data_IF_140479049617
#
_entry.id   IF_140479049617
#
_cell.length_a   1.000
_cell.length_b   1.000
_cell.length_c   1.000
_cell.angle_alpha   90.00
_cell.angle_beta   90.00
_cell.angle_gamma   90.00
#
_symmetry.space_group_name_H-M   'P 1'
#
loop_
_entity.id
_entity.type
_entity.pdbx_description
1 polymer ?
#
# COMPACT_ATOMS: atom_id res chain seq x y z
N UNK A 1 6.41 32.04 -22.73
CA UNK A 1 6.65 31.97 -20.94
C UNK A 1 7.08 30.28 -20.89
N UNK A 2 6.19 29.25 -21.18
CA UNK A 2 5.70 27.96 -20.70
C UNK A 2 7.01 27.34 -21.25
N UNK A 3 7.18 26.87 -22.88
CA UNK A 3 8.00 26.61 -23.54
C UNK A 3 9.52 26.76 -23.46
N UNK A 4 9.58 27.86 -23.39
CA UNK A 4 10.77 28.68 -22.45
C UNK A 4 11.46 28.37 -21.15
N UNK A 5 10.30 28.23 -20.46
CA UNK A 5 10.49 27.34 -19.11
C UNK A 5 10.63 26.10 -19.09
N UNK A 6 9.90 25.30 -19.83
CA UNK A 6 10.23 23.75 -20.38
C UNK A 6 11.98 23.51 -20.81
N UNK A 7 12.07 23.99 -21.76
CA UNK A 7 13.22 24.54 -22.77
C UNK A 7 13.66 25.53 -23.04
N UNK A 8 14.59 26.42 -22.98
CA UNK A 8 15.87 25.51 -22.39
C UNK A 8 15.93 25.49 -20.91
N UNK A 9 14.88 26.13 -20.00
CA UNK A 9 14.74 26.05 -18.47
C UNK A 9 14.68 24.70 -17.73
N UNK A 10 14.23 23.90 -17.58
CA UNK A 10 14.67 22.68 -16.94
C UNK A 10 14.63 21.73 -17.95
N UNK A 11 14.94 21.84 -19.14
CA UNK A 11 15.17 20.32 -19.98
C UNK A 11 16.54 20.82 -20.94
N UNK A 12 17.41 19.84 -21.34
CA UNK A 12 18.38 20.11 -22.09
C UNK A 12 18.08 19.08 -23.04
N UNK A 13 19.29 18.22 -23.65
CA UNK A 13 19.68 17.24 -24.55
C UNK A 13 19.25 15.99 -24.11
N UNK A 14 18.55 14.99 -24.95
CA UNK A 14 17.91 13.73 -24.41
C UNK A 14 18.67 12.91 -23.53
N UNK A 15 18.12 12.72 -22.65
CA UNK A 15 19.17 11.15 -21.91
C UNK A 15 18.93 9.99 -22.10
N UNK A 16 19.74 9.61 -23.42
CA UNK A 16 19.39 8.07 -23.93
C UNK A 16 19.09 6.75 -23.42
N UNK A 17 19.66 6.86 -21.80
CA UNK A 17 19.65 5.94 -21.26
C UNK A 17 18.33 6.22 -20.60
N UNK A 18 17.27 6.68 -20.38
CA UNK A 18 15.71 7.24 -19.77
C UNK A 18 15.18 6.37 -20.34
N UNK A 19 15.51 7.10 -21.91
CA UNK A 19 14.47 7.08 -23.60
C UNK A 19 14.79 5.17 -22.86
N UNK A 20 15.75 4.48 -23.27
CA UNK A 20 15.65 3.14 -23.43
C UNK A 20 15.09 2.22 -22.23
N UNK A 21 15.11 2.93 -21.22
CA UNK A 21 14.58 2.16 -19.76
C UNK A 21 13.17 2.91 -20.16
N UNK A 22 12.76 3.59 -20.68
CA UNK A 22 10.72 3.84 -20.93
C UNK A 22 10.47 2.86 -21.70
N UNK A 23 11.35 2.88 -23.13
CA UNK A 23 10.85 1.86 -23.90
C UNK A 23 10.83 0.00 -23.19
N UNK A 24 12.03 0.19 -22.45
CA UNK A 24 11.77 -1.41 -21.55
C UNK A 24 10.62 -1.87 -20.46
N UNK A 25 10.63 -0.40 -19.74
CA UNK A 25 8.90 -0.21 -19.06
C UNK A 25 7.73 -0.10 -19.90
N UNK A 26 7.95 0.47 -20.83
CA UNK A 26 6.57 0.20 -21.78
C UNK A 26 6.34 -1.35 -22.68
N UNK A 27 6.95 -1.93 -22.85
CA UNK A 27 7.93 -3.61 -23.23
C UNK A 27 7.08 -4.42 -22.30
N UNK A 28 7.73 -4.18 -20.87
CA UNK A 28 7.24 -4.90 -19.75
C UNK A 28 5.57 -4.54 -19.52
N UNK A 29 4.70 -3.38 -19.77
CA UNK A 29 3.87 -3.03 -19.18
C UNK A 29 2.68 -3.50 -20.39
N UNK A 30 2.89 -4.19 -21.99
CA UNK A 30 2.59 -4.59 -22.82
C UNK A 30 1.99 -6.12 -22.31
N UNK A 31 2.83 -6.72 -21.51
CA UNK A 31 2.51 -8.07 -21.57
C UNK A 31 1.31 -8.68 -20.78
N UNK A 32 1.21 -9.69 -20.89
CA UNK A 32 -0.02 -10.63 -20.07
C UNK A 32 0.23 -10.81 -18.40
N UNK A 33 1.72 -10.92 -18.24
CA UNK A 33 1.87 -11.17 -16.85
C UNK A 33 1.50 -9.51 -15.61
N UNK A 34 2.28 -8.30 -16.51
CA UNK A 34 1.77 -7.28 -16.62
C UNK A 34 0.36 -7.06 -16.27
N UNK A 35 -0.81 -7.63 -16.94
CA UNK A 35 -2.29 -7.45 -16.79
C UNK A 35 -2.17 -8.19 -15.56
N UNK A 36 -2.09 -8.77 -15.44
CA UNK A 36 -1.97 -9.81 -14.57
C UNK A 36 -1.85 -9.33 -13.38
N UNK A 37 -1.14 -8.83 -12.95
CA UNK A 37 -0.39 -8.24 -11.33
C UNK A 37 -0.98 -7.06 -11.44
N UNK A 38 -1.51 -6.44 -12.61
CA UNK A 38 -2.59 -5.31 -12.77
C UNK A 38 -3.90 -5.16 -12.05
N UNK A 39 -4.45 -6.90 -12.71
CA UNK A 39 -6.04 -7.26 -12.19
C UNK A 39 -5.76 -7.79 -10.72
N UNK A 40 -4.55 -8.12 -10.05
CA UNK A 40 -4.39 -8.77 -8.53
C UNK A 40 -4.42 -7.07 -7.68
N UNK A 41 -3.49 -6.27 -8.44
CA UNK A 41 -3.54 -5.33 -7.52
C UNK A 41 -4.75 -4.71 -7.04
N UNK A 42 -5.81 -4.17 -8.03
CA UNK A 42 -7.12 -3.93 -7.38
C UNK A 42 -7.73 -4.74 -7.07
N UNK A 43 -8.00 -5.74 -7.18
CA UNK A 43 -8.45 -7.11 -6.29
C UNK A 43 -8.07 -7.03 -4.90
N UNK A 44 -6.20 -7.68 -4.36
CA UNK A 44 -6.33 -6.80 -3.42
C UNK A 44 -6.50 -6.00 -2.79
N UNK A 45 -6.48 -4.32 -3.06
CA UNK A 45 -7.14 -3.42 -2.87
C UNK A 45 -8.68 -3.33 -2.51
N UNK A 46 -9.23 -4.03 -2.88
CA UNK A 46 -10.84 -4.49 -2.71
C UNK A 46 -11.02 -5.37 -1.05
N UNK A 47 -10.11 -6.48 -1.59
CA UNK A 47 -10.17 -6.96 -0.41
C UNK A 47 -9.66 -6.60 1.30
N UNK A 48 -8.80 -5.63 0.87
CA UNK A 48 -8.12 -4.43 2.11
C UNK A 48 -9.63 -4.12 2.54
N UNK A 49 -9.89 -3.07 1.47
CA UNK A 49 -11.00 -1.93 1.80
C UNK A 49 -12.48 -3.04 2.49
N UNK A 50 -12.81 -4.19 1.88
CA UNK A 50 -13.89 -4.82 2.42
C UNK A 50 -13.27 -5.19 4.11
N UNK A 51 -12.48 -5.85 3.97
CA UNK A 51 -11.97 -6.03 5.60
C UNK A 51 -11.75 -5.13 6.49
N UNK A 52 -11.36 -3.89 6.28
CA UNK A 52 -11.32 -2.58 7.13
C UNK A 52 -12.73 -1.69 7.23
N UNK A 53 -13.63 -2.28 6.29
CA UNK A 53 -15.24 -1.87 6.00
C UNK A 53 -16.24 -2.60 7.26
N UNK A 54 -15.58 -4.25 8.22
CA UNK A 54 -16.81 -4.67 8.74
C UNK A 54 -16.70 -3.95 10.00
N UNK A 55 -17.75 -4.84 10.76
CA UNK A 55 -18.52 -4.05 11.76
C UNK A 55 -17.55 -3.68 12.90
N UNK A 56 -16.92 -4.93 13.06
CA UNK A 56 -15.52 -4.88 14.16
C UNK A 56 -14.59 -3.67 13.65
N UNK A 57 -14.61 -3.20 13.18
CA UNK A 57 -13.55 -2.20 12.36
C UNK A 57 -14.61 -0.74 12.64
N UNK A 58 -15.90 -0.66 12.10
CA UNK A 58 -15.98 0.37 12.44
C UNK A 58 -16.75 0.27 13.88
N UNK A 59 -16.72 -0.81 14.72
CA UNK A 59 -16.83 -0.50 16.12
C UNK A 59 -15.64 0.30 16.90
N UNK A 60 -14.63 -0.06 16.19
CA UNK A 60 -13.29 0.60 16.54
C UNK A 60 -13.17 1.69 16.41
N UNK A 61 -14.05 2.40 15.56
CA UNK A 61 -13.84 3.77 14.86
C UNK A 61 -13.22 3.93 13.78
N UNK A 62 -12.68 2.52 12.71
CA UNK A 62 -11.79 2.72 11.34
C UNK A 62 -12.95 3.05 10.54
N UNK A 63 -12.47 3.86 9.49
CA UNK A 63 -13.08 3.95 8.30
C UNK A 63 -12.06 4.02 7.28
N UNK A 64 -13.24 3.84 5.77
CA UNK A 64 -12.08 4.64 4.79
C UNK A 64 -12.47 5.54 4.08
N UNK A 65 -12.00 6.07 3.68
CA UNK A 65 -12.35 7.75 3.23
C UNK A 65 -13.26 7.75 2.11
N UNK A 66 -13.84 6.92 1.55
CA UNK A 66 -14.24 6.75 -0.05
C UNK A 66 -15.29 5.78 0.50
N UNK A 67 -15.71 4.77 1.32
CA UNK A 67 -16.28 3.71 1.96
C UNK A 67 -15.74 2.31 0.89
N UNK A 68 -14.50 2.50 0.19
CA UNK A 68 -13.98 1.63 -0.94
C UNK A 68 -12.84 2.06 -1.84
N UNK A 69 -12.50 1.21 -2.83
CA UNK A 69 -11.30 1.50 -3.26
C UNK A 69 -11.39 0.95 -5.32
N UNK A 70 -11.34 1.75 -5.91
CA UNK A 70 -11.46 1.72 -7.38
C UNK A 70 -10.11 1.19 -8.05
N UNK A 71 -9.02 2.06 -7.28
CA UNK A 71 -7.56 1.84 -8.00
C UNK A 71 -6.95 0.48 -6.96
N UNK A 72 -5.60 0.69 -6.57
CA UNK A 72 -4.26 0.58 -5.99
C UNK A 72 -3.97 1.08 -4.70
N UNK A 73 -4.95 1.47 -3.83
CA UNK A 73 -4.33 2.11 -2.39
C UNK A 73 -5.72 2.12 -2.06
N UNK A 74 -5.80 2.21 -0.21
CA UNK A 74 -6.78 2.40 0.39
C UNK A 74 -6.04 3.56 1.20
N UNK A 75 -7.03 4.84 1.26
CA UNK A 75 -6.99 5.54 2.60
C UNK A 75 -8.03 5.30 3.69
N UNK A 76 -7.23 4.56 5.06
CA UNK A 76 -8.05 4.55 6.33
C UNK A 76 -8.16 6.05 6.57
N UNK A 77 -9.37 5.76 8.01
CA UNK A 77 -9.92 7.55 7.93
C UNK A 77 -9.96 6.35 9.91
N UNK A 78 -8.47 7.21 10.39
CA UNK A 78 -8.96 7.10 12.17
C UNK A 78 -9.45 8.06 12.99
N UNK A 79 -10.13 9.49 12.54
CA UNK A 79 -10.28 10.47 13.49
C UNK A 79 -11.22 10.00 14.39
N UNK A 80 -11.96 8.83 14.32
CA UNK A 80 -12.90 8.73 15.42
C UNK A 80 -12.30 6.99 16.10
N UNK A 81 -11.17 6.66 15.42
CA UNK A 81 -10.34 5.65 15.96
C UNK A 81 -9.49 5.89 17.47
N UNK A 82 -8.91 5.31 18.38
CA UNK A 82 -7.79 5.72 19.67
C UNK A 82 -7.00 5.94 19.22
N UNK A 83 -6.53 5.01 18.22
CA UNK A 83 -5.07 5.45 17.50
C UNK A 83 -4.86 6.65 16.47
N UNK A 84 -3.78 7.30 16.74
CA UNK A 84 -3.46 8.96 15.54
C UNK A 84 -2.77 7.62 14.40
N UNK A 85 -2.47 8.11 12.82
CA UNK A 85 -1.95 7.80 12.16
C UNK A 85 -0.79 7.45 12.22
N UNK A 86 0.03 8.31 12.97
CA UNK A 86 1.69 7.90 13.78
C UNK A 86 1.24 6.81 14.56
N UNK A 87 0.39 6.84 15.49
CA UNK A 87 0.78 5.14 16.23
C UNK A 87 0.34 4.37 15.71
N UNK A 88 -0.37 4.15 14.73
CA UNK A 88 -1.09 2.98 14.22
C UNK A 88 -0.31 2.71 12.90
N UNK A 89 0.85 3.40 12.30
CA UNK A 89 2.03 3.03 11.24
C UNK A 89 2.78 2.73 12.47
N UNK A 90 3.67 2.98 13.34
CA UNK A 90 4.32 2.78 14.12
C UNK A 90 4.16 1.52 14.56
N UNK A 91 2.76 1.26 14.96
CA UNK A 91 2.48 -0.72 15.59
C UNK A 91 2.29 -1.76 14.16
N UNK A 92 2.42 -0.85 13.45
CA UNK A 92 2.21 -1.72 11.69
C UNK A 92 3.47 -2.33 11.57
N UNK A 93 4.43 -1.13 11.22
CA UNK A 93 5.84 -1.22 11.01
C UNK A 93 6.57 -2.00 12.10
N UNK A 94 6.30 -2.49 13.29
CA UNK A 94 6.66 -3.00 14.67
C UNK A 94 6.32 -4.95 14.25
N UNK A 95 4.88 -4.81 13.63
CA UNK A 95 4.46 -6.40 13.22
C UNK A 95 4.60 -6.01 11.81
N UNK A 96 5.84 -5.43 11.13
CA UNK A 96 6.59 -5.65 9.54
C UNK A 96 5.89 -5.70 8.74
N UNK A 97 4.68 -4.65 8.77
CA UNK A 97 3.85 -3.87 7.55
C UNK A 97 3.92 -2.74 7.19
N UNK A 98 4.75 -2.17 6.50
CA UNK A 98 5.53 -1.07 6.55
C UNK A 98 3.74 -0.43 5.23
N UNK A 99 3.52 0.74 5.65
CA UNK A 99 2.60 1.64 5.57
C UNK A 99 3.05 3.09 6.06
N UNK A 100 2.17 4.09 5.20
CA UNK A 100 2.50 5.24 5.65
C UNK A 100 1.16 6.29 6.86
N UNK A 101 1.46 6.68 7.42
CA UNK A 101 0.39 8.03 7.85
C UNK A 101 0.18 8.64 6.76
N UNK A 102 -1.32 9.44 6.82
CA UNK A 102 -1.80 9.81 5.77
C UNK A 102 -2.78 10.90 6.25
N UNK A 103 -2.42 12.51 5.87
CA UNK A 103 -4.01 13.26 6.16
C UNK A 103 -5.30 12.46 5.73
N UNK A 104 -5.98 12.67 6.11
CA UNK A 104 -7.45 12.62 5.63
C UNK A 104 -8.38 14.01 5.34
N UNK A 105 -9.03 13.94 4.22
CA UNK A 105 -9.90 15.34 4.58
C UNK A 105 -10.66 15.75 5.82
N UNK A 106 -10.14 17.47 5.91
CA UNK A 106 -10.25 18.58 7.05
C UNK A 106 -9.90 17.65 7.95
N UNK A 107 -8.36 17.05 8.04
CA UNK A 107 -7.99 16.53 9.25
C UNK A 107 -7.34 17.22 10.40
N UNK A 108 -8.51 16.69 11.97
CA UNK A 108 -7.99 17.64 13.00
C UNK A 108 -6.52 17.42 13.53
N UNK A 109 -5.54 16.70 12.91
CA UNK A 109 -3.97 16.87 13.83
C UNK A 109 -3.29 17.01 12.85
N UNK A 110 -2.21 17.24 13.25
CA UNK A 110 -0.99 18.03 12.39
C UNK A 110 -0.14 17.16 11.48
N UNK A 111 0.36 17.53 10.64
CA UNK A 111 1.16 16.44 9.50
C UNK A 111 1.72 15.69 10.07
N UNK A 112 2.45 15.76 10.85
CA UNK A 112 3.37 14.75 11.57
C UNK A 112 2.90 13.77 12.32
N UNK A 113 1.44 13.63 12.52
CA UNK A 113 0.56 12.81 13.87
C UNK A 113 -0.13 12.46 12.48
N UNK A 114 -0.96 12.86 11.43
CA UNK A 114 -2.47 12.98 11.00
C UNK A 114 -3.53 11.80 11.75
N UNK A 115 -5.06 11.73 10.95
CA UNK A 115 -5.37 10.62 11.44
C UNK A 115 -5.57 9.70 10.22
N UNK A 116 -4.71 9.25 9.51
CA UNK A 116 -4.93 7.96 8.49
C UNK A 116 -3.96 7.44 8.33
N UNK A 117 -4.01 6.12 7.52
CA UNK A 117 -2.76 5.49 6.92
C UNK A 117 -3.65 5.41 5.35
N UNK A 118 -2.19 5.54 4.67
CA UNK A 118 -2.45 5.27 3.15
C UNK A 118 -1.47 3.85 2.95
N UNK A 119 -2.51 2.60 2.33
CA UNK A 119 -1.74 1.49 2.52
C UNK A 119 -2.20 0.82 0.72
N UNK A 120 -1.19 0.70 0.22
CA UNK A 120 -1.18 0.60 -0.79
C UNK A 120 -0.75 -1.32 -1.68
N UNK A 121 -1.45 -2.00 -2.62
CA UNK A 121 -1.23 -3.04 -2.91
C UNK A 121 -0.41 -3.59 -3.67
N UNK A 122 0.20 -2.18 -4.78
CA UNK A 122 1.01 -2.90 -6.34
C UNK A 122 2.18 -3.87 -5.43
N UNK A 123 2.91 -3.66 -4.31
CA UNK A 123 4.27 -4.30 -4.02
C UNK A 123 3.69 -6.21 -3.86
N UNK A 124 2.95 -5.79 -3.05
CA UNK A 124 2.61 -7.39 -3.11
C UNK A 124 2.18 -8.28 -3.80
N UNK A 125 1.35 -7.13 -4.54
CA UNK A 125 1.06 -7.68 -6.11
C UNK A 125 2.44 -8.45 -7.21
N UNK A 126 3.00 -7.33 -7.36
CA UNK A 126 4.45 -7.52 -7.79
C UNK A 126 5.19 -8.64 -7.33
N UNK A 127 5.52 -9.38 -5.59
CA UNK A 127 5.48 -10.38 -4.66
C UNK A 127 4.74 -11.58 -5.65
N UNK A 128 3.92 -11.62 -6.24
CA UNK A 128 2.68 -13.05 -6.60
C UNK A 128 1.89 -12.46 -5.69
N UNK A 129 1.46 -11.96 -4.61
CA UNK A 129 -0.18 -12.21 -3.58
C UNK A 129 -1.07 -12.74 -4.27
N UNK A 130 -1.75 -13.52 -3.78
CA UNK A 130 -3.47 -13.94 -4.78
C UNK A 130 -4.38 -13.36 -3.67
N UNK A 131 -5.50 -13.89 -3.48
CA UNK A 131 -6.57 -13.50 -3.07
C UNK A 131 -6.23 -13.90 -1.35
N UNK A 132 -5.47 -15.00 -1.20
CA UNK A 132 -5.84 -15.76 0.29
C UNK A 132 -4.52 -14.58 0.95
N UNK A 133 -3.26 -14.21 0.35
CA UNK A 133 -2.17 -13.74 0.42
C UNK A 133 -3.14 -12.34 1.36
N UNK A 134 -3.65 -12.06 0.14
CA UNK A 134 -3.98 -10.34 0.33
C UNK A 134 -5.28 -10.71 1.71
N UNK A 135 -5.91 -11.48 1.46
CA UNK A 135 -7.31 -11.48 3.05
C UNK A 135 -6.23 -11.55 4.12
N UNK A 136 -5.28 -12.14 4.54
CA UNK A 136 -4.50 -12.79 5.42
C UNK A 136 -3.58 -11.56 5.82
N UNK A 137 -3.16 -10.73 4.58
CA UNK A 137 -2.60 -9.05 5.10
C UNK A 137 -3.57 -8.32 6.02
N UNK A 138 -5.02 -8.42 5.58
CA UNK A 138 -6.11 -7.75 5.43
C UNK A 138 -6.38 -7.57 7.05
N UNK A 139 -6.62 -8.86 6.97
CA UNK A 139 -6.66 -9.74 8.31
C UNK A 139 -5.41 -9.44 9.32
N UNK A 140 -4.40 -9.58 9.31
CA UNK A 140 -3.11 -8.88 10.19
C UNK A 140 -3.08 -7.07 10.26
N UNK A 141 -3.41 -6.54 9.54
CA UNK A 141 -3.53 -5.33 9.36
C UNK A 141 -4.83 -4.74 10.05
N UNK A 142 -6.18 -5.52 10.38
CA UNK A 142 -7.47 -4.98 11.24
C UNK A 142 -6.85 -5.95 12.72
N UNK A 143 -6.08 -6.82 12.74
CA UNK A 143 -5.81 -6.87 13.98
C UNK A 143 -5.19 -6.70 14.95
N UNK A 144 -4.01 -5.60 14.32
CA UNK A 144 -2.98 -3.89 14.91
C UNK A 144 -3.92 -3.04 15.14
N UNK A 145 -5.18 -2.88 14.65
CA UNK A 145 -5.73 -1.91 14.25
C UNK A 145 -7.01 -1.95 16.22
N UNK A 146 -7.24 -3.45 16.07
CA UNK A 146 -7.81 -3.95 17.09
C UNK A 146 -7.39 -3.93 18.24
N UNK A 147 -8.09 -3.24 20.26
CA UNK A 147 -7.75 -3.07 21.36
C UNK A 147 -7.06 -4.10 21.62
N UNK A 148 -7.03 -5.37 20.87
CA UNK A 148 -6.33 -6.60 21.98
C UNK A 148 -5.44 -7.39 21.15
N UNK A 149 -4.36 -6.86 20.41
CA UNK A 149 -3.41 -7.10 19.48
C UNK A 149 -2.43 -7.83 20.22
N UNK A 150 -1.78 -9.13 19.58
CA UNK A 150 -0.18 -8.93 19.86
C UNK A 150 0.78 -8.93 18.65
N UNK A 151 1.49 -8.14 18.76
CA UNK A 151 2.69 -7.68 18.10
C UNK A 151 3.22 -9.00 17.25
N UNK A 152 3.77 -9.79 18.61
CA UNK A 152 5.03 -10.69 18.07
C UNK A 152 3.90 -12.07 17.83
N UNK A 153 2.97 -12.46 17.60
CA UNK A 153 2.35 -13.44 16.64
C UNK A 153 1.48 -12.62 15.75
N UNK A 154 1.09 -11.63 15.37
CA UNK A 154 0.91 -11.22 13.94
C UNK A 154 2.43 -10.81 12.96
N UNK A 155 3.48 -10.52 13.70
CA UNK A 155 4.83 -10.42 13.11
C UNK A 155 5.31 -11.82 12.38
N UNK A 156 4.88 -13.06 13.41
CA UNK A 156 5.53 -14.40 13.09
C UNK A 156 4.33 -15.05 11.71
N UNK A 157 3.03 -14.21 11.51
CA UNK A 157 2.47 -14.19 10.56
C UNK A 157 2.84 -13.42 9.26
N UNK A 158 3.34 -12.28 9.19
CA UNK A 158 3.72 -11.39 8.13
C UNK A 158 5.28 -12.05 7.52
N UNK A 159 5.97 -13.07 8.42
CA UNK A 159 6.92 -13.25 8.48
C UNK A 159 6.67 -14.99 7.14
N UNK A 160 5.69 -15.63 7.68
CA UNK A 160 5.70 -16.16 6.94
C UNK A 160 4.74 -16.57 5.80
N UNK A 161 4.17 -15.33 5.18
CA UNK A 161 4.02 -14.74 4.51
C UNK A 161 4.94 -14.38 3.35
N UNK A 162 5.84 -13.83 3.70
CA UNK A 162 7.42 -13.13 3.26
C UNK A 162 7.83 -14.36 2.84
N UNK A 163 7.88 -15.51 3.69
CA UNK A 163 8.41 -17.10 3.13
C UNK A 163 7.68 -17.31 1.84
N UNK A 164 6.74 -17.07 2.15
CA UNK A 164 5.92 -17.74 1.06
C UNK A 164 5.48 -17.40 -0.47
N UNK A 165 5.57 -16.01 -0.63
CA UNK A 165 6.09 -14.47 -1.20
C UNK A 165 7.08 -13.98 -1.50
N UNK A 166 8.18 -14.69 -1.97
CA UNK A 166 9.58 -14.00 -1.82
C UNK A 166 10.28 -12.97 -2.29
N UNK A 167 10.95 -11.95 -2.18
CA UNK A 167 11.31 -10.87 -3.59
C UNK A 167 12.53 -11.48 -3.83
N UNK A 168 12.65 -11.06 -5.37
CA UNK A 168 13.94 -11.64 -6.01
C UNK A 168 13.80 -12.85 -6.40
N UNK A 169 12.95 -13.63 -6.68
CA UNK A 169 13.22 -14.92 -7.14
C UNK A 169 13.74 -14.97 -8.42
N UNK A 170 15.11 -15.78 -8.33
CA UNK A 170 16.09 -15.97 -9.77
C UNK A 170 16.87 -14.73 -9.86
N UNK A 171 16.86 -13.53 -8.84
CA UNK A 171 17.76 -12.83 -8.93
C UNK A 171 19.15 -12.81 -8.05
N UNK A 172 19.68 -14.09 -7.80
CA UNK A 172 20.88 -14.18 -7.03
C UNK A 172 21.90 -14.51 -7.82
N UNK A 173 22.08 -14.14 -9.06
CA UNK A 173 22.66 -14.81 -10.30
C UNK A 173 23.14 -12.97 -11.41
N UNK A 174 22.70 -12.35 -10.29
CA UNK A 174 23.16 -10.64 -11.03
C UNK A 174 24.42 -10.06 -10.63
#
# INVERSE_FOLDING_TARGET
KIDSAVFPGQQGGPLMHVIAAKATAFKVAATEEFKDRQKRTIEGARILAERLTHQDMRDAGVSIATDGTDVHLVLVDLRHHELTGKEAEDLLHDAGITVNRNAVPNDPRPPMVTSGLRIGTSALATRGFDAEGFTEVADIIASVLLPQHDIAALRERVNKLCDKYPLYVGSESW
#
